data_IF_782527612474
#
_entry.id   IF_782527612474
#
_cell.length_a   1.000
_cell.length_b   1.000
_cell.length_c   1.000
_cell.angle_alpha   90.00
_cell.angle_beta   90.00
_cell.angle_gamma   90.00
#
_symmetry.space_group_name_H-M   'P 1'
#
loop_
_entity.id
_entity.type
_entity.pdbx_description
1 polymer ?
#
# COMPACT_ATOMS: atom_id res chain seq x y z
N UNK A 1 -30.92 -68.88 31.15
CA UNK A 1 -30.82 -67.48 31.72
C UNK A 1 -29.66 -67.06 30.85
N UNK A 2 -29.92 -65.69 29.94
CA UNK A 2 -29.42 -65.46 28.68
C UNK A 2 -28.92 -63.79 29.05
N UNK A 3 -27.69 -63.78 29.33
CA UNK A 3 -27.15 -62.20 29.31
C UNK A 3 -26.98 -61.67 28.37
N UNK A 4 -27.61 -60.57 27.57
CA UNK A 4 -27.37 -59.64 27.24
C UNK A 4 -26.39 -58.45 27.00
N UNK A 5 -25.03 -59.01 26.69
CA UNK A 5 -24.33 -57.70 26.96
C UNK A 5 -24.39 -56.69 25.77
N UNK A 6 -24.88 -55.42 26.69
CA UNK A 6 -25.21 -54.14 25.73
C UNK A 6 -23.67 -53.47 25.64
N UNK A 7 -23.43 -53.33 24.33
CA UNK A 7 -21.90 -52.83 23.60
C UNK A 7 -22.51 -51.47 23.41
N UNK A 8 -21.90 -50.30 24.48
CA UNK A 8 -22.04 -48.92 24.57
C UNK A 8 -20.83 -48.73 23.39
N UNK A 9 -21.57 -48.13 22.06
CA UNK A 9 -20.42 -47.41 20.90
C UNK A 9 -20.33 -46.35 21.16
N UNK A 10 -18.89 -45.92 21.80
CA UNK A 10 -18.51 -44.74 21.97
C UNK A 10 -18.65 -44.01 20.94
N UNK A 11 -19.15 -42.73 20.17
CA UNK A 11 -19.39 -41.92 19.47
C UNK A 11 -18.56 -40.53 19.57
N UNK A 12 -16.67 -40.77 19.09
CA UNK A 12 -16.26 -40.01 19.26
C UNK A 12 -16.49 -39.22 17.88
N UNK A 13 -17.52 -37.02 18.46
CA UNK A 13 -17.24 -36.16 17.54
C UNK A 13 -15.51 -35.99 17.05
N UNK A 14 -15.58 -36.58 15.52
CA UNK A 14 -14.92 -35.54 14.47
C UNK A 14 -14.37 -34.19 14.66
N UNK A 15 -13.76 -33.35 15.62
CA UNK A 15 -13.35 -31.76 15.26
C UNK A 15 -12.97 -31.82 14.30
N UNK A 16 -13.23 -31.52 13.04
CA UNK A 16 -12.75 -31.15 11.54
C UNK A 16 -12.45 -29.41 12.11
N UNK A 17 -10.89 -29.15 12.36
CA UNK A 17 -10.36 -27.88 11.85
C UNK A 17 -10.93 -27.74 10.59
N UNK A 18 -11.53 -26.29 10.35
CA UNK A 18 -11.27 -25.65 9.03
C UNK A 18 -9.64 -24.91 9.97
N UNK A 19 -8.85 -25.53 8.98
CA UNK A 19 -7.32 -24.41 9.11
C UNK A 19 -8.05 -23.08 7.99
N UNK A 20 -7.64 -21.91 8.73
CA UNK A 20 -7.65 -20.79 7.90
C UNK A 20 -6.67 -20.86 6.68
N UNK A 21 -7.23 -21.26 5.58
CA UNK A 21 -6.16 -21.08 4.40
C UNK A 21 -5.96 -19.91 4.12
N UNK A 22 -4.00 -19.36 4.28
CA UNK A 22 -4.09 -17.89 4.21
C UNK A 22 -3.95 -17.62 2.63
N UNK A 23 -4.56 -18.00 1.97
CA UNK A 23 -4.55 -17.44 0.59
C UNK A 23 -3.89 -16.57 0.07
N UNK A 24 -3.12 -16.46 -1.11
CA UNK A 24 -2.49 -15.40 -1.84
C UNK A 24 -2.70 -13.76 -1.61
N UNK A 25 -1.99 -13.22 -0.65
CA UNK A 25 -2.21 -11.90 -0.12
C UNK A 25 -2.93 -10.82 -1.39
N UNK A 26 -3.83 -9.78 -1.25
CA UNK A 26 -4.50 -9.76 -2.06
C UNK A 26 -3.53 -8.77 -3.02
N UNK A 27 -2.84 -9.13 -4.43
CA UNK A 27 -2.20 -8.02 -5.11
C UNK A 27 -2.82 -6.65 -4.96
N UNK A 28 -1.75 -5.58 -4.64
CA UNK A 28 -2.55 -4.22 -4.84
C UNK A 28 -2.66 -3.50 -6.25
N UNK A 29 -3.39 -3.21 -6.35
CA UNK A 29 -3.92 -2.47 -7.98
C UNK A 29 -4.31 -1.41 -8.05
N UNK A 30 -3.58 -0.42 -8.79
CA UNK A 30 -3.89 1.24 -8.67
C UNK A 30 -4.89 1.54 -9.48
N UNK A 31 -5.83 2.19 -9.61
CA UNK A 31 -6.68 2.03 -10.55
C UNK A 31 -7.11 3.59 -11.37
N UNK A 32 -6.11 4.42 -12.05
CA UNK A 32 -6.51 5.69 -11.79
C UNK A 32 -7.43 6.32 -13.11
N UNK A 33 -7.64 5.38 -13.85
CA UNK A 33 -8.77 5.22 -14.88
C UNK A 33 -10.33 5.03 -13.94
N UNK A 34 -10.35 5.00 -12.95
CA UNK A 34 -11.64 5.12 -12.22
C UNK A 34 -12.17 5.99 -12.11
N UNK A 35 -13.04 6.90 -12.28
CA UNK A 35 -13.28 8.43 -11.88
C UNK A 35 -14.00 8.23 -10.15
N UNK A 36 -14.49 7.55 -9.96
CA UNK A 36 -14.74 7.25 -8.53
C UNK A 36 -13.81 7.26 -7.22
N UNK A 37 -12.87 6.08 -7.68
CA UNK A 37 -11.46 5.78 -7.36
C UNK A 37 -10.79 7.10 -7.29
N UNK A 38 -10.60 7.71 -8.40
CA UNK A 38 -9.86 8.92 -8.35
C UNK A 38 -10.12 9.84 -7.48
N UNK A 39 -11.52 10.36 -7.50
CA UNK A 39 -12.45 11.49 -6.56
C UNK A 39 -11.63 10.98 -5.77
N UNK A 40 -12.34 9.57 -4.80
CA UNK A 40 -12.01 9.86 -3.67
C UNK A 40 -10.52 9.77 -3.33
N UNK A 41 -9.64 9.51 -3.71
CA UNK A 41 -8.30 9.31 -4.07
C UNK A 41 -7.76 11.49 -3.81
N UNK A 42 -8.56 12.00 -4.55
CA UNK A 42 -8.28 13.68 -4.36
C UNK A 42 -8.53 13.90 -3.67
N UNK A 43 -9.90 13.84 -2.26
CA UNK A 43 -10.29 14.06 -1.06
C UNK A 43 -8.91 13.50 0.31
N UNK A 44 -8.83 12.59 -0.53
CA UNK A 44 -7.81 12.28 0.35
C UNK A 44 -6.27 12.52 0.55
N UNK A 45 -5.79 13.09 -0.55
CA UNK A 45 -4.43 14.01 -0.72
C UNK A 45 -4.88 14.94 -0.38
N UNK A 46 -5.74 16.11 -0.47
CA UNK A 46 -6.26 16.99 0.08
C UNK A 46 -5.89 17.49 1.57
N UNK A 47 -6.71 15.90 1.94
CA UNK A 47 -6.68 16.31 3.57
C UNK A 47 -5.53 15.56 4.17
N UNK A 48 -4.68 14.73 3.71
CA UNK A 48 -3.54 13.84 4.45
C UNK A 48 -2.41 14.09 3.66
N UNK A 49 -1.93 14.42 2.43
CA UNK A 49 -0.86 14.46 1.88
C UNK A 49 -0.38 15.80 1.09
N UNK A 50 -1.25 16.97 1.05
CA UNK A 50 -0.98 17.88 0.38
C UNK A 50 -0.09 19.42 1.29
N UNK A 51 -0.92 18.85 2.68
CA UNK A 51 0.13 19.68 3.32
C UNK A 51 1.70 19.63 3.47
N UNK A 52 2.32 18.43 2.93
CA UNK A 52 3.46 18.26 3.02
C UNK A 52 3.99 18.23 1.41
N UNK A 53 3.55 17.50 0.75
CA UNK A 53 3.21 16.84 -0.94
C UNK A 53 3.13 18.15 -1.76
N UNK A 54 2.42 19.53 -1.52
CA UNK A 54 2.20 19.94 -2.56
C UNK A 54 0.80 20.36 -2.46
N UNK A 55 -0.48 21.34 -2.81
CA UNK A 55 -1.25 21.14 -3.62
C UNK A 55 -1.60 20.44 -4.81
N UNK A 56 -0.67 20.98 -5.79
CA UNK A 56 -0.27 20.50 -7.04
C UNK A 56 0.88 19.52 -7.37
N UNK A 57 1.08 18.78 -6.09
CA UNK A 57 2.00 17.80 -5.97
C UNK A 57 3.17 18.30 -6.37
N UNK A 58 3.89 18.93 -6.43
CA UNK A 58 5.20 19.90 -6.36
C UNK A 58 6.10 19.46 -5.22
N UNK A 59 6.22 18.81 -4.12
CA UNK A 59 6.72 18.90 -3.45
C UNK A 59 7.79 19.73 -2.22
N UNK A 60 8.18 19.52 -1.54
CA UNK A 60 8.63 20.18 -0.91
C UNK A 60 10.11 20.84 -1.73
N UNK A 61 11.05 22.31 -1.39
CA UNK A 61 12.29 22.94 -2.11
C UNK A 61 13.14 21.74 -1.71
N UNK A 62 14.39 21.68 -2.49
CA UNK A 62 15.80 20.70 -2.40
C UNK A 62 15.00 19.33 -1.58
N UNK A 63 14.22 18.70 -2.17
CA UNK A 63 13.53 17.27 -1.27
C UNK A 63 14.95 16.61 -1.83
N UNK A 64 15.79 16.47 -2.44
CA UNK A 64 16.70 15.44 -3.16
C UNK A 64 17.84 15.83 -1.67
N UNK A 65 18.02 17.11 -1.11
CA UNK A 65 18.95 17.37 0.30
C UNK A 65 18.33 17.17 1.82
N UNK A 66 19.25 16.57 2.58
CA UNK A 66 18.85 16.23 3.98
C UNK A 66 18.67 18.03 4.48
N UNK A 67 17.77 18.06 5.05
CA UNK A 67 17.19 19.52 5.96
C UNK A 67 18.37 18.95 7.46
N UNK A 68 18.57 20.82 7.91
CA UNK A 68 18.90 20.74 9.20
C UNK A 68 18.52 19.44 10.65
N UNK A 69 17.31 19.17 10.56
CA UNK A 69 17.31 17.70 11.42
C UNK A 69 17.62 16.62 10.49
N UNK A 70 18.46 16.27 9.40
CA UNK A 70 19.01 15.10 9.02
C UNK A 70 17.84 14.80 8.30
N UNK A 71 16.19 14.95 7.75
CA UNK A 71 15.67 14.64 7.05
C UNK A 71 15.33 14.79 5.71
N UNK A 72 14.72 14.01 4.53
CA UNK A 72 14.45 14.45 3.95
C UNK A 72 13.14 15.47 3.43
N UNK A 73 13.26 16.12 3.05
CA UNK A 73 11.83 17.42 2.80
C UNK A 73 10.88 16.15 1.99
N UNK A 74 9.64 16.74 2.00
CA UNK A 74 8.54 15.45 1.33
C UNK A 74 8.75 15.87 -0.52
N UNK A 75 8.95 14.81 -1.59
CA UNK A 75 9.61 14.74 -2.43
C UNK A 75 8.01 15.43 -3.47
N UNK A 76 8.23 15.19 -4.47
CA UNK A 76 6.64 15.96 -5.46
C UNK A 76 6.54 14.46 -5.74
N UNK A 77 5.17 14.63 -5.95
CA UNK A 77 4.13 13.47 -6.52
C UNK A 77 3.86 13.64 -7.72
N UNK A 78 4.48 14.57 -8.31
CA UNK A 78 4.22 14.95 -10.44
C UNK A 78 5.48 14.00 -11.02
N UNK A 79 5.65 14.41 -12.50
CA UNK A 79 6.18 13.78 -13.00
C UNK A 79 8.04 14.33 -12.33
N UNK A 80 8.03 15.66 -11.92
CA UNK A 80 9.55 16.06 -11.44
C UNK A 80 10.34 14.88 -10.00
N UNK A 81 9.15 14.12 -9.68
CA UNK A 81 9.43 13.31 -8.61
C UNK A 81 10.21 12.21 -8.72
N UNK A 82 9.73 11.21 -8.07
CA UNK A 82 10.64 9.93 -8.12
C UNK A 82 9.49 8.85 -7.86
N UNK A 83 7.85 9.33 -7.26
CA UNK A 83 6.97 7.95 -6.96
C UNK A 83 6.87 7.07 -7.94
N UNK A 84 6.95 7.51 -9.93
CA UNK A 84 6.58 7.06 -10.79
C UNK A 84 8.00 5.49 -10.74
N UNK A 85 8.79 5.84 -9.96
CA UNK A 85 9.82 4.68 -10.19
C UNK A 85 9.62 3.33 -9.60
N UNK A 86 8.69 3.66 -8.18
CA UNK A 86 7.85 2.27 -7.81
C UNK A 86 6.73 1.63 -8.26
N UNK A 87 7.11 0.09 -7.42
CA UNK A 87 5.42 -0.44 -7.84
C UNK A 87 4.89 -0.23 -7.34
N UNK A 88 3.19 -0.46 -7.28
CA UNK A 88 2.34 0.02 -6.79
C UNK A 88 2.30 -0.98 -5.54
N UNK A 89 2.85 -2.22 -5.33
CA UNK A 89 2.83 -2.81 -3.77
C UNK A 89 3.56 -1.77 -3.08
N UNK A 90 4.79 -1.45 -3.19
CA UNK A 90 6.08 -0.82 -2.59
C UNK A 90 5.15 1.02 -1.67
N UNK A 91 4.72 1.24 -2.75
CA UNK A 91 3.78 2.73 -2.84
C UNK A 91 3.26 2.61 -1.85
N UNK A 92 2.14 1.77 -2.18
CA UNK A 92 1.21 1.10 -0.91
C UNK A 92 1.34 0.89 0.66
N UNK A 93 2.73 -0.30 0.50
CA UNK A 93 3.59 -0.48 1.68
C UNK A 93 4.21 0.91 2.41
N UNK A 94 4.65 1.57 1.48
CA UNK A 94 5.29 2.79 2.07
C UNK A 94 4.27 3.74 2.81
N UNK A 95 2.66 4.12 2.12
CA UNK A 95 1.72 5.48 2.90
C UNK A 95 1.52 4.29 3.97
N UNK A 96 1.46 2.95 3.83
CA UNK A 96 0.82 1.81 5.23
C UNK A 96 1.34 2.46 6.15
N UNK A 97 2.94 1.63 6.04
CA UNK A 97 3.13 1.26 6.77
C UNK A 97 5.39 2.07 7.24
N UNK A 98 4.79 3.09 6.81
CA UNK A 98 6.34 4.21 6.72
C UNK A 98 7.19 3.68 5.75
N UNK A 99 8.32 4.70 5.61
CA UNK A 99 9.38 4.38 4.39
C UNK A 99 10.14 3.57 4.78
N UNK A 100 10.75 3.44 5.85
CA UNK A 100 11.84 2.70 6.86
C UNK A 100 10.98 1.12 6.75
N UNK A 101 10.08 1.06 7.39
CA UNK A 101 9.50 -0.82 7.41
C UNK A 101 9.57 -1.14 6.31
N UNK A 102 8.82 -0.01 4.87
CA UNK A 102 8.48 -0.74 3.89
C UNK A 102 9.40 -1.30 2.79
N UNK A 103 10.60 -0.53 2.98
CA UNK A 103 11.80 -0.24 2.21
C UNK A 103 13.14 -1.14 3.07
N UNK A 104 12.80 -1.57 4.69
CA UNK A 104 13.31 -2.45 5.20
C UNK A 104 14.86 -1.70 5.12
N UNK A 105 14.45 -0.60 5.78
CA UNK A 105 15.83 0.80 5.58
C UNK A 105 16.17 0.93 7.36
N UNK A 106 17.16 -0.09 7.41
CA UNK A 106 17.81 0.42 8.93
C UNK A 106 18.17 1.88 9.20
N UNK A 107 17.67 2.56 10.33
CA UNK A 107 18.53 4.42 11.40
C UNK A 107 17.62 5.11 9.98
N UNK A 108 16.76 4.99 9.29
CA UNK A 108 16.18 5.82 8.34
C UNK A 108 14.87 6.55 9.05
N UNK A 109 15.42 7.88 9.39
CA UNK A 109 14.20 8.57 10.16
C UNK A 109 13.54 9.86 8.73
N UNK A 110 11.98 9.32 9.05
CA UNK A 110 11.46 10.09 7.82
C UNK A 110 10.18 10.71 8.78
N UNK A 111 9.94 12.07 7.76
CA UNK A 111 8.98 13.26 8.55
C UNK A 111 7.13 12.26 7.91
N UNK A 112 7.58 11.31 7.22
CA UNK A 112 6.25 11.27 6.42
C UNK A 112 5.56 9.86 7.48
N UNK A 113 4.40 10.16 8.17
CA UNK A 113 3.65 8.92 9.27
C UNK A 113 4.00 8.06 8.50
N UNK A 114 3.44 7.09 9.00
CA UNK A 114 2.45 5.95 8.75
C UNK A 114 1.15 5.81 8.38
N UNK A 115 0.37 5.65 7.64
CA UNK A 115 -1.27 5.84 7.68
C UNK A 115 -2.08 4.38 8.00
N UNK A 116 -1.40 3.15 8.61
CA UNK A 116 -1.72 2.14 9.14
C UNK A 116 -2.50 2.75 10.39
N UNK A 117 -4.24 2.38 10.44
CA UNK A 117 -5.09 2.77 10.87
C UNK A 117 -5.26 4.07 11.16
N UNK A 118 -4.90 4.89 10.82
CA UNK A 118 -5.34 6.44 9.82
C UNK A 118 -6.33 6.37 8.77
N UNK A 119 -5.67 5.36 7.75
CA UNK A 119 -6.28 5.63 6.28
C UNK A 119 -6.99 3.78 5.87
N UNK A 120 -8.12 3.72 5.75
CA UNK A 120 -7.82 2.18 5.15
C UNK A 120 -7.34 1.87 3.78
N UNK A 121 -7.56 0.49 3.78
CA UNK A 121 -6.44 0.36 2.32
C UNK A 121 -7.30 0.95 1.25
N UNK A 122 -8.35 0.55 1.30
CA UNK A 122 -9.60 1.63 0.04
C UNK A 122 -9.08 2.83 -0.15
N UNK A 123 -8.72 3.37 0.95
CA UNK A 123 -7.94 5.35 0.34
C UNK A 123 -6.93 5.09 0.19
N UNK A 124 -5.97 4.47 0.67
CA UNK A 124 -4.93 4.24 0.26
C UNK A 124 -4.63 3.93 -1.48
N UNK A 125 -4.88 3.19 -2.02
CA UNK A 125 -5.61 2.92 -3.28
C UNK A 125 -6.06 3.76 -4.08
N UNK A 126 -6.96 4.78 -3.13
CA UNK A 126 -7.45 5.58 -3.94
C UNK A 126 -6.46 6.63 -3.84
N UNK A 127 -5.86 7.63 -3.21
CA UNK A 127 -5.01 8.54 -3.03
C UNK A 127 -3.81 8.01 -3.72
N UNK A 128 -3.04 7.09 -4.06
CA UNK A 128 -2.26 6.33 -5.07
C UNK A 128 -2.84 6.01 -6.14
N UNK A 129 -3.92 6.05 -6.74
CA UNK A 129 -4.60 6.23 -7.99
C UNK A 129 -4.63 7.52 -8.55
N UNK A 130 -4.96 8.46 -7.26
CA UNK A 130 -4.83 9.92 -7.98
C UNK A 130 -4.04 10.23 -8.53
N UNK A 131 -3.10 10.45 -7.41
CA UNK A 131 -1.49 10.52 -8.00
C UNK A 131 -0.98 10.20 -9.48
N UNK A 132 -1.40 8.68 -9.28
CA UNK A 132 -1.09 8.34 -10.73
C UNK A 132 -1.63 8.55 -11.89
N UNK A 133 -2.96 8.97 -11.88
CA UNK A 133 -3.92 9.80 -12.90
C UNK A 133 -2.80 11.06 -12.96
N UNK A 134 -2.42 11.69 -12.25
CA UNK A 134 -2.22 13.07 -12.85
C UNK A 134 -0.67 12.86 -13.50
N UNK A 135 0.30 11.71 -13.81
CA UNK A 135 1.39 11.89 -14.79
C UNK A 135 0.88 11.56 -15.98
N UNK A 136 1.87 12.25 -16.82
CA UNK A 136 2.04 12.16 -17.82
C UNK A 136 1.58 10.70 -18.73
N UNK A 137 1.09 10.73 -19.52
CA UNK A 137 1.17 9.34 -20.30
C UNK A 137 2.47 8.34 -20.71
N UNK A 138 3.56 8.88 -20.67
CA UNK A 138 4.57 8.16 -20.64
C UNK A 138 5.07 7.38 -19.52
N UNK A 139 4.81 8.38 -18.58
CA UNK A 139 5.61 8.45 -16.90
C UNK A 139 4.49 6.85 -16.25
N UNK A 140 3.23 6.99 -16.72
CA UNK A 140 2.10 6.08 -16.53
C UNK A 140 2.88 4.81 -17.24
N UNK A 141 2.96 4.68 -18.78
CA UNK A 141 3.91 3.68 -19.34
C UNK A 141 4.97 3.20 -18.41
N UNK A 142 5.86 4.28 -18.11
CA UNK A 142 7.26 3.35 -17.50
C UNK A 142 7.23 3.03 -16.70
N UNK A 143 5.95 3.11 -15.11
CA UNK A 143 5.52 2.91 -14.18
C UNK A 143 4.91 1.26 -14.58
N UNK A 144 4.09 1.30 -15.49
CA UNK A 144 3.42 0.09 -15.52
C UNK A 144 4.45 -1.16 -15.87
N UNK A 145 5.55 -0.64 -16.74
CA UNK A 145 6.73 -1.60 -17.02
C UNK A 145 7.21 -2.29 -15.65
N UNK A 146 7.24 -1.20 -14.72
CA UNK A 146 7.92 -1.33 -13.85
C UNK A 146 7.41 -2.20 -12.88
N UNK A 147 5.73 -2.04 -12.65
CA UNK A 147 4.38 -3.22 -11.91
C UNK A 147 4.71 -4.22 -12.68
N UNK A 148 5.06 -4.07 -14.31
CA UNK A 148 4.67 -5.71 -14.49
C UNK A 148 6.05 -6.59 -14.36
N UNK A 149 7.46 -5.95 -14.00
CA UNK A 149 8.41 -6.45 -13.83
C UNK A 149 8.54 -7.39 -12.30
N UNK A 150 8.30 -6.12 -11.32
CA UNK A 150 7.87 -6.21 -9.96
C UNK A 150 7.50 -7.80 -10.25
N UNK A 151 6.08 -7.96 -10.15
CA UNK A 151 4.84 -8.65 -10.43
C UNK A 151 5.81 -10.45 -10.94
N UNK A 152 7.01 -9.98 -11.98
CA UNK A 152 7.56 -11.47 -11.78
C UNK A 152 8.51 -11.84 -11.26
N UNK A 153 8.58 -11.46 -10.49
CA UNK A 153 10.13 -11.93 -9.35
C UNK A 153 9.13 -12.23 -7.87
N UNK A 154 7.76 -11.94 -7.72
CA UNK A 154 7.64 -12.39 -6.87
C UNK A 154 6.74 -13.94 -6.64
#
# INVERSE_FOLDING_TARGET
>A
MIQAMWRLALLVPLVVFAGCDSGPTPKVELRPDDPQIVELGRKVYEQRCAACHGAQLEGQPRWRERDSTGRFPAPPHDGSGHTWHHPDDLLFRITKHGVAKASNLKDYDSAMPAFDGVLTDAEIVAVLSWIKAQWPPEIRKHQEDINAKSLRNT
#
